data_IF_233423767422
#
_entry.id   IF_233423767422
#
_cell.length_a   1.000
_cell.length_b   1.000
_cell.length_c   1.000
_cell.angle_alpha   90.00
_cell.angle_beta   90.00
_cell.angle_gamma   90.00
#
_symmetry.space_group_name_H-M   'P 1'
#
loop_
_entity.id
_entity.type
_entity.pdbx_description
1 polymer ?
#
# COMPACT_ATOMS: atom_id res chain seq x y z
N UNK A 1 0.41 -3.33 -27.28
CA UNK A 1 1.89 -3.99 -27.28
C UNK A 1 1.32 -5.27 -26.83
N UNK A 2 2.08 -5.21 -25.04
CA UNK A 2 2.17 -6.57 -24.50
C UNK A 2 1.49 -7.13 -24.47
N UNK A 3 0.08 -6.56 -23.91
CA UNK A 3 -1.09 -7.00 -23.72
C UNK A 3 -2.16 -7.38 -25.02
N UNK A 4 -2.11 -7.19 -25.89
CA UNK A 4 -2.88 -7.05 -27.22
C UNK A 4 -2.11 -7.93 -27.73
N UNK A 5 -0.97 -8.59 -27.27
CA UNK A 5 -0.21 -9.63 -28.19
C UNK A 5 -0.43 -11.07 -26.53
N UNK A 6 -1.02 -10.75 -25.67
CA UNK A 6 -0.57 -11.95 -25.18
C UNK A 6 0.57 -12.33 -24.54
N UNK A 7 1.24 -11.42 -24.67
CA UNK A 7 2.76 -11.58 -23.95
C UNK A 7 2.97 -11.14 -22.40
N UNK A 8 1.91 -10.20 -22.00
CA UNK A 8 2.50 -10.23 -20.51
C UNK A 8 1.97 -11.83 -19.73
N UNK A 9 1.22 -12.40 -19.68
CA UNK A 9 0.96 -13.46 -19.08
C UNK A 9 2.39 -14.57 -18.79
N UNK A 10 3.44 -14.37 -19.91
CA UNK A 10 4.62 -15.13 -19.92
C UNK A 10 5.54 -13.96 -18.79
N UNK A 11 5.48 -13.04 -18.79
CA UNK A 11 6.80 -12.07 -17.97
C UNK A 11 5.68 -11.97 -16.61
N UNK A 12 4.84 -11.82 -16.01
CA UNK A 12 4.17 -11.24 -14.99
C UNK A 12 3.03 -12.80 -14.36
N UNK A 13 2.74 -13.36 -13.45
CA UNK A 13 2.16 -13.91 -13.17
C UNK A 13 0.68 -12.66 -12.57
N UNK A 14 -0.52 -12.75 -12.98
CA UNK A 14 -1.77 -12.36 -12.83
C UNK A 14 -3.06 -13.05 -12.45
N UNK A 15 -3.25 -12.70 -11.66
CA UNK A 15 -4.53 -13.45 -10.96
C UNK A 15 -5.68 -12.82 -11.94
N UNK A 16 -6.81 -14.19 -11.88
CA UNK A 16 -7.97 -13.64 -12.63
C UNK A 16 -8.83 -14.58 -11.22
N UNK A 17 -10.06 -13.52 -11.28
CA UNK A 17 -10.29 -11.95 -12.01
C UNK A 17 -9.20 -10.98 -11.17
N UNK A 18 -9.07 -10.42 -12.03
CA UNK A 18 -7.69 -9.03 -12.19
C UNK A 18 -8.77 -7.80 -11.56
N UNK A 19 -8.69 -7.41 -10.78
CA UNK A 19 -9.36 -6.20 -10.02
C UNK A 19 -9.02 -4.55 -10.75
N UNK A 20 -9.91 -4.06 -10.75
CA UNK A 20 -9.72 -2.85 -11.95
C UNK A 20 -8.71 -1.62 -11.18
N UNK A 21 -8.96 -1.76 -9.71
CA UNK A 21 -8.36 -0.61 -9.22
C UNK A 21 -6.77 -0.64 -9.34
N UNK A 22 -6.19 -2.58 -8.84
CA UNK A 22 -5.14 -2.78 -8.66
C UNK A 22 -4.26 -2.73 -9.84
N UNK A 23 -4.88 -2.93 -11.18
CA UNK A 23 -4.45 -2.79 -12.78
C UNK A 23 -4.44 -1.42 -12.48
N UNK A 24 -4.86 -0.36 -12.30
CA UNK A 24 -4.50 0.76 -12.73
C UNK A 24 -3.49 1.23 -11.79
N UNK A 25 -3.27 0.79 -11.01
CA UNK A 25 -1.97 1.33 -9.83
C UNK A 25 -0.98 0.87 -10.70
N UNK A 26 -0.98 -0.75 -11.60
CA UNK A 26 0.33 -0.85 -12.53
C UNK A 26 0.64 -0.10 -13.94
N UNK A 27 -0.50 0.43 -14.41
CA UNK A 27 -0.70 0.81 -15.35
C UNK A 27 -0.14 2.60 -14.92
N UNK A 28 -0.86 3.25 -14.20
CA UNK A 28 0.18 4.59 -13.56
C UNK A 28 1.28 4.66 -13.44
N UNK A 29 1.83 3.25 -12.54
CA UNK A 29 3.23 3.27 -12.52
C UNK A 29 4.51 3.00 -14.11
N UNK A 30 3.53 2.48 -14.79
CA UNK A 30 4.22 2.78 -15.78
C UNK A 30 4.17 3.90 -16.59
N UNK A 31 3.25 4.34 -16.60
CA UNK A 31 3.18 5.83 -17.11
C UNK A 31 4.21 6.95 -16.73
N UNK A 32 4.25 7.08 -14.82
CA UNK A 32 5.11 7.65 -14.36
C UNK A 32 6.89 7.27 -14.70
N UNK A 33 6.84 6.00 -14.90
CA UNK A 33 8.13 5.08 -15.06
C UNK A 33 8.65 5.91 -17.02
N UNK A 34 8.21 6.11 -17.46
CA UNK A 34 7.46 6.51 -18.99
C UNK A 34 8.13 8.23 -18.77
N UNK A 35 7.33 8.86 -18.25
CA UNK A 35 7.36 10.07 -18.17
C UNK A 35 8.73 10.80 -17.64
N UNK A 36 9.13 9.77 -16.13
CA UNK A 36 10.41 10.23 -15.59
C UNK A 36 11.80 9.80 -16.94
N UNK A 37 11.46 9.06 -17.40
CA UNK A 37 12.41 8.66 -18.12
C UNK A 37 13.07 9.89 -19.13
N UNK A 38 11.80 10.22 -20.18
CA UNK A 38 11.46 11.18 -21.22
C UNK A 38 11.86 13.14 -20.37
N UNK A 39 12.26 12.99 -19.16
CA UNK A 39 12.63 13.71 -18.62
C UNK A 39 13.86 13.69 -17.72
N UNK A 40 14.71 12.42 -18.35
CA UNK A 40 16.10 12.12 -17.90
C UNK A 40 16.62 11.39 -16.13
N UNK A 41 15.14 11.39 -15.84
CA UNK A 41 14.95 10.93 -14.20
C UNK A 41 15.56 9.61 -14.07
N UNK A 42 16.26 9.41 -13.26
CA UNK A 42 16.17 7.82 -13.07
C UNK A 42 15.21 6.93 -12.67
N UNK A 43 14.63 5.94 -13.09
CA UNK A 43 13.63 5.51 -12.63
C UNK A 43 13.86 4.32 -11.93
N UNK A 44 13.21 3.63 -10.48
CA UNK A 44 13.52 3.07 -9.85
C UNK A 44 12.84 1.26 -9.87
N UNK A 45 14.07 0.31 -10.68
CA UNK A 45 13.11 -0.94 -11.00
C UNK A 45 12.23 -1.48 -9.62
N UNK A 46 13.11 -1.12 -8.57
CA UNK A 46 12.11 -2.07 -7.35
C UNK A 46 10.57 -1.68 -7.32
N UNK A 47 10.59 0.21 -7.46
CA UNK A 47 9.02 0.17 -7.33
C UNK A 47 8.00 0.30 -8.59
N UNK A 48 8.69 0.16 -9.76
CA UNK A 48 8.20 -0.63 -11.10
C UNK A 48 7.46 -1.70 -10.70
N UNK A 49 8.43 -2.97 -10.52
CA UNK A 49 7.77 -4.12 -9.66
C UNK A 49 6.93 -4.08 -8.91
N UNK A 50 7.46 -3.60 -7.35
CA UNK A 50 6.44 -3.15 -6.66
C UNK A 50 4.83 -3.01 -6.69
N UNK A 51 4.51 -2.23 -7.87
CA UNK A 51 3.76 -1.55 -8.41
C UNK A 51 3.13 -2.69 -9.89
N UNK A 52 3.29 -3.39 -10.63
CA UNK A 52 3.18 -4.65 -11.37
C UNK A 52 2.98 -5.78 -10.86
N UNK A 53 3.57 -6.06 -9.68
CA UNK A 53 2.76 -7.64 -9.01
C UNK A 53 1.94 -7.28 -7.80
N UNK A 54 1.70 -5.66 -7.70
CA UNK A 54 0.42 -5.51 -6.83
C UNK A 54 -0.50 -6.32 -6.87
N UNK A 55 -1.29 -5.93 -7.94
CA UNK A 55 -2.45 -7.23 -7.81
C UNK A 55 -2.18 -8.77 -7.36
N UNK A 56 -1.24 -9.57 -8.02
CA UNK A 56 -0.89 -10.31 -7.31
C UNK A 56 -0.90 -11.19 -6.11
N UNK A 57 -0.02 -9.74 -5.42
CA UNK A 57 0.18 -9.81 -4.17
C UNK A 57 -1.41 -9.41 -3.17
N UNK A 58 -2.40 -8.89 -4.07
CA UNK A 58 -3.91 -8.58 -3.42
C UNK A 58 -4.47 -9.74 -3.54
N UNK A 59 -4.09 -10.47 -4.47
CA UNK A 59 -5.41 -11.69 -4.50
C UNK A 59 -4.66 -12.77 -3.83
N UNK A 60 -3.75 -12.66 -3.14
CA UNK A 60 -3.27 -14.08 -2.41
C UNK A 60 -3.36 -13.73 -0.76
N UNK A 61 -3.54 -12.13 -0.20
CA UNK A 61 -4.33 -11.88 0.40
C UNK A 61 -5.99 -12.30 0.68
N UNK A 62 -7.13 -11.64 -0.51
CA UNK A 62 -8.18 -12.33 -0.19
C UNK A 62 -8.22 -13.47 -0.45
N UNK A 63 -7.71 -14.23 -0.79
CA UNK A 63 -7.56 -15.70 -0.44
C UNK A 63 -7.10 -16.36 0.37
N UNK A 64 -6.32 -15.95 1.57
CA UNK A 64 -5.29 -16.93 2.70
C UNK A 64 -6.43 -15.21 3.83
N UNK A 65 -7.28 -14.76 3.90
CA UNK A 65 -7.42 -13.61 4.83
C UNK A 65 -7.89 -14.45 6.30
N UNK A 66 -8.85 -15.95 5.58
CA UNK A 66 -9.53 -17.07 6.89
C UNK A 66 -8.45 -17.65 7.45
N UNK A 67 -7.28 -17.54 6.65
CA UNK A 67 -6.15 -18.87 7.19
C UNK A 67 -5.38 -18.02 8.41
N UNK A 68 -5.87 -16.65 8.42
CA UNK A 68 -4.63 -15.55 9.67
C UNK A 68 -5.47 -15.13 10.05
N UNK A 69 -5.11 -14.95 11.67
CA UNK A 69 -6.35 -14.13 12.42
C UNK A 69 -5.22 -12.61 12.78
N UNK A 70 -3.70 -12.67 12.67
CA UNK A 70 -2.82 -11.17 12.64
C UNK A 70 -2.90 -10.47 11.25
N UNK A 71 -3.37 -9.81 10.86
CA UNK A 71 -3.27 -8.59 9.54
C UNK A 71 -1.76 -8.95 9.10
N UNK A 72 -1.22 -8.86 9.95
CA UNK A 72 0.57 -8.23 9.79
C UNK A 72 1.60 -9.67 9.19
N UNK A 73 1.02 -11.01 10.11
CA UNK A 73 1.04 -12.41 9.23
C UNK A 73 1.34 -12.25 8.38
N UNK A 74 -0.35 -12.45 7.86
CA UNK A 74 -0.91 -12.25 6.59
C UNK A 74 -0.33 -11.59 5.48
N UNK A 75 -0.35 -10.24 5.68
CA UNK A 75 0.93 -9.27 4.41
C UNK A 75 2.09 -9.81 4.47
N UNK A 76 3.06 -10.20 5.27
CA UNK A 76 4.13 -10.81 5.04
C UNK A 76 4.12 -11.89 4.43
N UNK A 77 2.92 -12.61 4.56
CA UNK A 77 3.07 -14.27 3.70
C UNK A 77 2.70 -13.93 2.51
N UNK A 78 2.04 -12.83 2.49
CA UNK A 78 1.33 -12.49 0.99
C UNK A 78 2.48 -11.89 0.31
N UNK A 79 3.30 -11.01 0.51
CA UNK A 79 4.49 -10.44 0.04
C UNK A 79 5.49 -11.19 -0.33
N UNK A 80 6.08 -12.44 0.70
CA UNK A 80 6.62 -13.55 0.17
C UNK A 80 5.93 -14.48 -0.61
N UNK A 81 4.60 -15.02 -0.71
CA UNK A 81 4.46 -15.84 -1.53
C UNK A 81 4.16 -15.28 -3.09
N UNK A 82 3.83 -13.82 -3.15
CA UNK A 82 3.77 -13.73 -4.47
C UNK A 82 5.13 -13.19 -5.31
N UNK A 83 6.24 -12.93 -4.70
CA UNK A 83 7.49 -12.81 -4.99
C UNK A 83 7.91 -14.38 -5.43
N UNK A 84 7.85 -15.65 -4.41
CA UNK A 84 8.24 -16.79 -4.85
C UNK A 84 8.00 -16.97 -5.88
N UNK A 85 6.23 -16.96 -6.25
CA UNK A 85 5.20 -17.41 -6.99
C UNK A 85 6.00 -16.30 -8.66
N UNK A 86 6.47 -15.88 -8.52
CA UNK A 86 6.78 -14.94 -9.62
C UNK A 86 8.37 -15.17 -10.43
N UNK A 87 9.05 -16.07 -8.82
CA UNK A 87 10.12 -16.35 -9.70
C UNK A 87 10.67 -17.23 -10.61
N UNK A 88 9.61 -18.23 -10.31
CA UNK A 88 9.21 -19.07 -11.37
C UNK A 88 8.55 -18.76 -12.60
N UNK A 89 8.60 -17.60 -13.39
CA UNK A 89 8.72 -16.74 -14.51
C UNK A 89 9.49 -16.02 -14.95
N UNK A 90 9.70 -14.93 -14.02
CA UNK A 90 10.98 -14.34 -14.19
C UNK A 90 11.64 -14.09 -12.92
N UNK A 91 13.39 -14.43 -12.48
CA UNK A 91 13.86 -14.37 -11.77
C UNK A 91 14.49 -13.25 -11.20
N UNK A 92 13.38 -12.50 -10.34
CA UNK A 92 14.04 -11.18 -10.09
C UNK A 92 15.29 -10.98 -8.73
N UNK A 93 16.28 -10.53 -8.89
CA UNK A 93 17.38 -10.43 -8.08
C UNK A 93 17.26 -9.91 -6.70
N UNK A 94 17.99 -10.33 -5.90
CA UNK A 94 17.60 -9.38 -4.09
C UNK A 94 17.27 -8.36 -4.11
N UNK A 95 18.47 -7.69 -4.96
CA UNK A 95 18.82 -6.18 -4.86
C UNK A 95 17.22 -5.70 -5.15
N UNK A 96 16.70 -6.07 -5.78
CA UNK A 96 15.16 -5.14 -6.65
C UNK A 96 14.31 -5.73 -5.37
N UNK A 97 14.22 -7.41 -5.51
CA UNK A 97 12.93 -7.67 -4.84
C UNK A 97 13.13 -7.17 -3.09
N UNK A 98 13.95 -7.27 -2.33
CA UNK A 98 14.43 -6.63 -1.00
C UNK A 98 13.70 -5.40 -0.61
N UNK A 99 13.53 -4.63 -1.32
CA UNK A 99 13.18 -3.13 -1.24
C UNK A 99 11.46 -2.94 -1.52
N UNK A 100 11.33 -3.42 -2.90
CA UNK A 100 9.96 -3.75 -3.46
C UNK A 100 8.68 -4.86 -1.94
N UNK A 101 9.80 -5.71 -1.26
CA UNK A 101 8.93 -6.08 -0.38
C UNK A 101 8.43 -5.12 1.17
N UNK A 102 9.80 -4.44 0.91
CA UNK A 102 9.92 -3.37 2.02
C UNK A 102 8.79 -2.18 1.62
N UNK A 103 8.45 -1.97 0.48
CA UNK A 103 7.36 -0.70 0.19
C UNK A 103 6.06 -1.42 0.55
N UNK A 104 5.84 -2.51 -0.06
CA UNK A 104 4.41 -3.41 0.65
C UNK A 104 4.34 -3.54 1.99
N UNK A 105 5.50 -4.26 2.66
CA UNK A 105 5.13 -4.11 4.03
C UNK A 105 4.98 -2.46 5.33
N UNK A 106 5.31 -1.52 4.62
CA UNK A 106 4.92 0.08 4.61
C UNK A 106 3.47 0.31 4.63
N UNK A 107 2.70 -0.53 3.02
CA UNK A 107 1.41 0.08 2.70
C UNK A 107 0.56 -0.10 4.45
N UNK A 108 0.60 -1.22 4.96
CA UNK A 108 -0.06 -2.03 6.01
C UNK A 108 0.16 -0.98 7.47
N UNK A 109 1.23 -0.72 7.38
CA UNK A 109 1.79 0.28 8.64
C UNK A 109 1.82 1.65 8.46
N UNK A 110 1.45 2.32 7.54
CA UNK A 110 0.54 3.78 7.00
C UNK A 110 -0.87 3.96 7.84
N UNK A 111 -1.16 2.57 8.31
CA UNK A 111 -2.26 2.80 9.03
C UNK A 111 -2.46 3.33 10.49
N UNK A 112 -1.60 2.93 10.79
CA UNK A 112 -0.60 2.66 12.61
C UNK A 112 -1.05 4.70 12.58
N UNK A 113 -1.60 5.57 12.42
CA UNK A 113 -1.09 6.65 13.05
C UNK A 113 -0.96 7.02 14.64
N UNK A 114 -0.95 6.30 15.40
CA UNK A 114 -1.18 6.66 17.09
C UNK A 114 -0.21 6.59 17.26
N UNK A 115 0.37 7.35 18.89
CA UNK A 115 1.20 7.15 18.87
C UNK A 115 2.58 7.49 18.44
N UNK A 116 3.76 6.47 18.85
CA UNK A 116 5.28 7.14 18.49
C UNK A 116 5.49 6.24 17.01
N UNK A 117 4.67 5.48 16.62
CA UNK A 117 4.64 4.59 15.43
C UNK A 117 5.09 5.39 14.05
N UNK A 118 4.39 6.44 13.73
CA UNK A 118 4.45 6.96 12.94
C UNK A 118 5.36 7.69 12.55
N UNK A 119 6.35 8.41 13.78
CA UNK A 119 7.90 8.92 13.91
C UNK A 119 8.72 7.71 13.26
N UNK A 120 8.37 6.53 14.01
CA UNK A 120 9.63 6.08 13.26
C UNK A 120 9.38 5.47 12.27
N UNK A 121 8.08 5.64 11.51
CA UNK A 121 7.90 4.98 9.82
C UNK A 121 8.42 5.86 9.07
N UNK A 122 8.83 7.57 9.51
CA UNK A 122 9.14 8.65 8.56
C UNK A 122 10.56 8.37 8.51
N UNK A 123 11.23 7.43 9.51
CA UNK A 123 12.63 7.56 9.33
C UNK A 123 13.17 6.26 8.74
N UNK A 124 12.23 5.30 8.43
CA UNK A 124 12.62 4.27 7.36
C UNK A 124 13.13 4.44 6.20
N UNK A 125 14.41 4.08 5.44
CA UNK A 125 15.10 4.21 4.29
C UNK A 125 13.91 4.57 3.53
N UNK A 126 12.80 3.54 3.67
CA UNK A 126 11.88 3.29 2.21
C UNK A 126 11.03 4.04 2.09
N UNK A 127 10.66 4.85 3.55
CA UNK A 127 9.72 6.03 3.39
C UNK A 127 9.14 6.58 1.90
N UNK A 128 9.83 6.88 2.03
CA UNK A 128 9.87 7.91 0.54
C UNK A 128 9.12 6.97 -0.50
N UNK A 129 9.45 6.19 -0.74
CA UNK A 129 9.24 5.41 -2.24
C UNK A 129 8.00 4.64 -1.68
N UNK A 130 7.98 4.02 -0.20
CA UNK A 130 6.45 3.62 -0.05
C UNK A 130 5.01 4.79 0.16
N UNK A 131 5.54 6.00 0.58
CA UNK A 131 4.67 6.98 0.26
C UNK A 131 4.03 7.37 -1.08
N UNK A 132 5.49 7.49 -1.81
CA UNK A 132 5.04 7.27 -3.62
C UNK A 132 4.01 6.29 -4.20
N UNK A 133 4.12 5.15 -3.22
CA UNK A 133 3.21 3.82 -3.52
C UNK A 133 1.69 4.75 -2.86
N UNK A 134 1.78 5.18 -1.73
CA UNK A 134 0.73 5.24 -1.33
C UNK A 134 -0.36 6.37 -1.86
N UNK A 135 0.85 7.25 -2.69
CA UNK A 135 -0.19 8.43 -3.52
C UNK A 135 -0.55 7.55 -4.55
N UNK A 136 0.43 6.65 -5.51
CA UNK A 136 -0.27 5.90 -6.58
C UNK A 136 -1.31 5.39 -6.55
N UNK A 137 -1.32 4.63 -5.40
CA UNK A 137 -2.31 3.97 -5.11
C UNK A 137 -3.75 4.89 -4.94
N UNK A 138 -3.51 5.54 -4.20
CA UNK A 138 -4.97 6.67 -4.20
C UNK A 138 -5.15 7.42 -5.53
N UNK A 139 -4.10 7.74 -5.92
CA UNK A 139 -4.83 8.00 -7.80
C UNK A 139 -5.63 6.56 -8.28
N UNK A 140 -5.38 5.72 -8.08
CA UNK A 140 -5.67 4.80 -9.31
C UNK A 140 -7.03 4.27 -8.77
N UNK A 141 -7.24 4.06 -7.41
CA UNK A 141 -8.67 4.40 -6.72
C UNK A 141 -9.15 5.57 -7.10
N UNK A 142 -9.00 6.95 -6.89
CA UNK A 142 -9.83 8.23 -7.41
C UNK A 142 -10.41 7.84 -8.72
N UNK A 143 -9.80 7.34 -10.04
CA UNK A 143 -10.27 7.43 -11.47
C UNK A 143 -11.64 6.55 -11.48
N UNK A 144 -12.07 5.42 -10.18
CA UNK A 144 -13.26 5.06 -10.10
C UNK A 144 -14.51 5.60 -9.26
N UNK A 145 -15.77 6.14 -10.29
CA UNK A 145 -16.47 6.73 -9.72
C UNK A 145 -17.71 6.00 -8.69
N UNK A 146 -17.43 5.05 -8.15
CA UNK A 146 -18.07 4.29 -7.48
C UNK A 146 -16.93 3.32 -6.58
N UNK A 147 -16.73 4.38 -5.06
CA UNK A 147 -15.85 3.21 -4.20
C UNK A 147 -16.14 3.46 -2.84
N UNK A 148 -15.77 2.82 -1.98
CA UNK A 148 -15.45 3.11 -0.27
C UNK A 148 -14.24 3.51 0.10
N UNK A 149 -13.31 3.88 -0.96
CA UNK A 149 -12.15 4.68 -0.77
C UNK A 149 -12.12 5.81 0.19
N UNK A 150 -13.08 6.12 0.66
CA UNK A 150 -13.01 7.51 1.92
C UNK A 150 -11.94 7.70 2.51
N UNK A 151 -11.12 6.52 3.09
CA UNK A 151 -9.93 6.50 4.02
C UNK A 151 -8.82 6.55 3.21
N UNK A 152 -8.70 6.16 1.99
CA UNK A 152 -7.47 6.59 1.62
C UNK A 152 -6.53 7.85 0.82
N UNK A 153 -7.89 8.37 0.46
CA UNK A 153 -7.17 10.19 0.15
C UNK A 153 -6.92 10.69 1.75
N UNK A 154 -7.67 10.26 2.50
CA UNK A 154 -7.31 10.84 3.88
C UNK A 154 -5.95 10.23 4.64
N UNK A 155 -6.04 8.74 4.29
CA UNK A 155 -4.18 8.38 4.17
C UNK A 155 -3.32 9.15 3.95
N UNK A 156 -3.39 9.27 2.77
CA UNK A 156 -2.69 10.28 1.65
C UNK A 156 -2.52 11.36 2.46
N UNK A 157 -3.44 11.98 2.84
CA UNK A 157 -3.23 13.61 3.44
C UNK A 157 -2.60 13.55 4.00
N UNK A 158 -3.21 12.58 5.29
CA UNK A 158 -3.14 12.80 6.95
C UNK A 158 -1.18 12.25 6.85
N UNK A 159 -0.31 11.88 5.80
CA UNK A 159 1.09 11.41 5.70
C UNK A 159 1.66 12.39 4.84
N UNK A 160 1.31 13.20 4.07
CA UNK A 160 1.28 14.56 3.39
C UNK A 160 1.70 15.83 4.58
N UNK A 161 0.53 15.93 5.52
CA UNK A 161 0.66 16.98 6.71
C UNK A 161 1.61 16.40 7.58
N UNK A 162 1.90 15.23 7.76
CA UNK A 162 2.54 14.69 9.51
C UNK A 162 4.27 14.30 8.53
N UNK A 163 4.12 14.66 7.82
CA UNK A 163 5.63 14.34 6.96
C UNK A 163 6.80 15.98 6.97
N UNK A 164 5.72 16.82 7.16
CA UNK A 164 6.16 18.88 6.94
C UNK A 164 6.08 18.93 8.42
N UNK A 165 4.58 18.66 9.19
CA UNK A 165 4.77 18.98 10.55
C UNK A 165 6.20 19.23 11.52
N UNK A 166 6.13 20.19 12.10
CA UNK A 166 6.99 19.99 13.59
C UNK A 166 6.73 19.16 14.56
N UNK A 167 7.48 19.23 15.43
CA UNK A 167 7.66 17.84 16.83
C UNK A 167 6.07 17.99 17.60
N UNK A 168 5.72 19.51 17.77
CA UNK A 168 4.19 19.80 18.81
C UNK A 168 3.21 19.30 17.58
N UNK A 169 3.28 19.84 16.74
CA UNK A 169 2.35 19.16 15.59
C UNK A 169 1.77 18.04 15.56
N UNK A 170 3.22 17.43 15.16
CA UNK A 170 3.02 15.62 15.29
C UNK A 170 2.62 15.11 16.75
N UNK A 171 2.82 15.43 17.81
CA UNK A 171 2.58 14.71 18.80
C UNK A 171 0.83 15.11 18.87
N UNK A 172 0.37 16.37 18.46
CA UNK A 172 -1.10 16.71 18.03
C UNK A 172 -1.93 15.52 17.71
N UNK A 173 -1.08 15.24 16.27
CA UNK A 173 -1.79 14.85 15.18
C UNK A 173 -1.78 13.36 15.40
N UNK A 174 -0.90 12.40 16.73
CA UNK A 174 -0.40 11.15 16.65
C UNK A 174 -1.59 10.70 17.75
N UNK A 175 -2.36 11.89 18.66
CA UNK A 175 -3.01 11.14 19.68
C UNK A 175 -3.91 10.92 19.85
N UNK A 176 -4.32 9.80 20.56
CA UNK A 176 -5.80 8.51 20.25
C UNK A 176 -6.73 9.76 20.37
N UNK A 177 -8.04 10.00 19.34
CA UNK A 177 -8.80 10.52 19.19
C UNK A 177 -9.82 9.81 20.52
N UNK A 178 -10.16 10.51 21.52
CA UNK A 178 -11.11 10.18 22.15
C UNK A 178 -12.69 9.79 22.20
N UNK A 179 -12.52 7.88 22.91
CA UNK A 179 -14.03 7.57 22.59
C UNK A 179 -14.89 8.45 23.13
N UNK A 180 -15.83 8.84 22.47
CA UNK A 180 -17.19 9.36 23.11
C UNK A 180 -17.63 8.10 24.28
N UNK A 181 -17.24 9.03 25.86
CA UNK A 181 -17.71 8.21 26.66
C UNK A 181 -19.14 8.03 26.93
N UNK A 182 -19.86 7.04 26.58
CA UNK A 182 -21.04 6.32 26.59
C UNK A 182 -21.48 7.07 28.01
N UNK A 183 -22.37 7.85 28.37
CA UNK A 183 -22.36 8.08 29.35
C UNK A 183 -23.49 6.82 30.39
N UNK A 184 -23.14 6.44 31.06
CA UNK A 184 -23.79 5.29 31.87
C UNK A 184 -24.69 5.85 32.13
N UNK A 185 -25.88 5.58 31.78
CA UNK A 185 -27.43 5.39 32.17
C UNK A 185 -27.63 4.69 33.44
N UNK A 186 -27.70 5.93 34.71
CA UNK A 186 -27.72 5.14 36.01
C UNK A 186 -29.07 5.31 36.04
N UNK A 187 -29.19 3.25 36.08
CA UNK A 187 -30.52 2.92 36.52
C UNK A 187 -31.05 3.65 37.68
N UNK A 188 -31.83 4.32 37.80
CA UNK A 188 -32.58 4.56 39.03
C UNK A 188 -33.60 3.43 39.34
N UNK A 189 -32.85 2.49 40.52
CA UNK A 189 -33.70 1.39 40.70
C UNK A 189 -34.93 2.43 41.90
N UNK A 190 -36.12 2.15 41.45
CA UNK A 190 -37.55 2.35 42.22
C UNK A 190 -37.99 1.32 42.96
N UNK A 191 -38.31 1.67 43.90
CA UNK A 191 -39.08 0.18 44.64
C UNK A 191 -40.52 0.47 44.27
#
# INVERSE_FOLDING_TARGET
>A
MLREYDLLQHLLLRPDPLDSEEQQVAELAMVDSDQRFQDGKSVAPFFSFAALLWPLRQSIIRDEQNNFNDPHALHSYASHRALTDQQHLLPIPKRVSQPMMEIWNLQDRFERRVGKKPVKLLHHPRFRAAYDFLLLRTRAAADQVNNQSGTLPELAQWWTDFQHADAAARDTMTRPRAKPQRRRRKNQAHA
#
